data_IF_512031994389
#
_entry.id   IF_512031994389
#
_cell.length_a   1.000
_cell.length_b   1.000
_cell.length_c   1.000
_cell.angle_alpha   90.00
_cell.angle_beta   90.00
_cell.angle_gamma   90.00
#
_symmetry.space_group_name_H-M   'P 1'
#
loop_
_entity.id
_entity.type
_entity.pdbx_description
1 polymer ?
#
# COMPACT_ATOMS: atom_id res chain seq x y z
N UNK A 1 49.64 65.09 46.32
CA UNK A 1 48.69 65.86 45.90
C UNK A 1 47.93 64.71 44.90
N UNK A 2 46.48 65.03 44.80
CA UNK A 2 45.79 64.06 44.17
C UNK A 2 45.69 64.15 42.75
N UNK A 3 45.22 62.54 42.40
CA UNK A 3 44.34 62.60 41.40
C UNK A 3 43.68 60.70 41.88
N UNK A 4 42.73 60.95 41.96
CA UNK A 4 41.73 59.35 42.39
C UNK A 4 41.46 59.11 40.67
N UNK A 5 41.06 57.95 40.49
CA UNK A 5 40.62 57.37 39.28
C UNK A 5 39.47 56.25 40.10
N UNK A 6 38.29 56.39 39.52
CA UNK A 6 37.29 55.86 39.69
C UNK A 6 37.33 54.71 38.36
N UNK A 7 36.88 53.57 38.91
CA UNK A 7 36.63 52.69 37.31
C UNK A 7 34.91 51.76 37.63
N UNK A 8 33.94 52.12 36.31
CA UNK A 8 32.93 51.69 36.55
C UNK A 8 32.84 50.27 36.74
N UNK A 9 31.95 49.35 37.09
CA UNK A 9 31.08 47.90 37.37
C UNK A 9 30.44 48.06 36.28
N UNK A 10 30.93 46.89 35.32
CA UNK A 10 30.13 46.03 34.50
C UNK A 10 29.03 45.33 34.90
N UNK A 11 27.79 45.55 34.47
CA UNK A 11 26.65 45.21 34.94
C UNK A 11 26.48 43.80 34.42
N UNK A 12 26.23 42.42 34.54
CA UNK A 12 26.33 41.54 34.08
C UNK A 12 24.95 40.85 33.65
N UNK A 13 23.95 40.54 32.60
CA UNK A 13 22.70 40.37 32.38
C UNK A 13 23.09 38.77 32.13
N UNK A 14 22.52 38.16 32.43
CA UNK A 14 22.11 36.57 32.38
C UNK A 14 20.86 36.50 31.17
N UNK A 15 21.66 35.89 30.24
CA UNK A 15 20.75 35.20 28.76
C UNK A 15 20.32 34.10 29.26
N UNK A 16 18.75 33.80 29.64
CA UNK A 16 18.35 33.05 30.09
C UNK A 16 18.12 31.54 28.61
N UNK A 17 18.79 30.70 28.35
CA UNK A 17 18.82 29.61 27.23
C UNK A 17 17.73 28.81 27.54
N UNK A 18 16.33 29.04 26.94
CA UNK A 18 15.08 28.01 26.95
C UNK A 18 15.83 26.89 25.38
N UNK A 19 16.14 25.51 25.85
CA UNK A 19 16.49 24.51 25.17
C UNK A 19 15.07 23.87 25.17
N UNK A 20 14.12 24.39 24.40
CA UNK A 20 12.74 23.36 23.82
C UNK A 20 13.04 22.33 22.71
N UNK A 21 13.48 21.32 23.55
CA UNK A 21 13.18 19.80 23.00
C UNK A 21 12.27 19.58 22.47
N UNK A 22 12.11 19.86 21.00
CA UNK A 22 11.03 19.10 20.33
C UNK A 22 11.28 17.56 20.15
N UNK A 23 10.67 16.68 20.86
CA UNK A 23 10.58 15.08 20.61
C UNK A 23 10.22 15.44 18.81
N UNK A 24 10.64 15.46 17.86
CA UNK A 24 9.62 14.63 16.28
C UNK A 24 9.37 13.66 16.89
N UNK A 25 8.45 12.99 17.30
CA UNK A 25 8.09 11.79 16.81
C UNK A 25 8.30 11.45 15.48
N UNK A 26 9.16 10.30 15.57
CA UNK A 26 9.33 10.11 13.91
C UNK A 26 8.36 9.08 13.57
N UNK A 27 7.20 9.64 12.58
CA UNK A 27 6.27 8.87 12.01
C UNK A 27 7.00 8.08 11.49
N UNK A 28 6.99 6.77 11.72
CA UNK A 28 7.78 5.53 10.65
C UNK A 28 6.54 5.38 9.70
N UNK A 29 7.36 5.13 8.42
CA UNK A 29 6.13 4.69 7.61
C UNK A 29 6.16 3.39 7.54
N UNK A 30 4.61 3.82 7.10
CA UNK A 30 3.59 1.92 7.32
C UNK A 30 4.60 0.49 6.58
N UNK A 31 4.51 -0.08 6.56
CA UNK A 31 5.53 -1.34 6.21
C UNK A 31 4.70 -1.35 5.24
N UNK A 32 4.77 -2.56 3.59
CA UNK A 32 4.56 -2.85 2.46
C UNK A 32 3.40 -3.70 2.81
N UNK A 33 3.42 -4.35 3.85
CA UNK A 33 1.93 -5.23 4.01
C UNK A 33 1.13 -4.47 4.53
N UNK A 34 1.84 -4.06 5.75
CA UNK A 34 0.47 -2.36 6.40
C UNK A 34 0.04 -1.58 4.94
N UNK A 35 0.55 -1.23 4.35
CA UNK A 35 0.22 0.02 3.48
C UNK A 35 -0.73 -0.36 2.49
N UNK A 36 -1.26 -1.85 1.99
CA UNK A 36 -1.64 -2.56 1.28
C UNK A 36 -2.89 -2.76 1.89
N UNK A 37 -3.51 -2.68 3.30
CA UNK A 37 -4.11 -3.12 4.11
C UNK A 37 -6.20 -2.00 4.10
N UNK A 38 -5.59 -1.14 3.21
CA UNK A 38 -6.95 -0.43 2.73
C UNK A 38 -7.13 -0.81 1.49
N UNK A 39 -6.34 -1.19 0.63
CA UNK A 39 -6.51 -1.03 -0.85
C UNK A 39 -6.59 0.46 -1.71
N UNK A 40 -5.98 1.70 -1.34
CA UNK A 40 -5.94 2.55 -1.61
C UNK A 40 -4.56 2.88 -2.26
N UNK A 41 -4.94 3.95 -3.34
CA UNK A 41 -3.48 4.23 -4.02
C UNK A 41 -2.20 4.86 -3.73
N UNK A 42 -2.40 4.97 -1.94
CA UNK A 42 -1.27 5.40 -1.21
C UNK A 42 -0.27 4.22 -1.42
N UNK A 43 -0.60 2.81 -1.62
CA UNK A 43 0.32 1.67 -1.62
C UNK A 43 1.18 2.34 -3.01
N UNK A 44 0.99 2.50 -4.05
CA UNK A 44 2.44 3.36 -4.40
C UNK A 44 3.03 4.02 -4.09
N UNK A 45 2.48 5.17 -3.42
CA UNK A 45 3.50 6.08 -2.68
C UNK A 45 4.49 5.49 -1.72
N UNK A 46 3.79 4.08 -1.21
CA UNK A 46 4.12 3.38 -0.07
C UNK A 46 5.82 2.96 -0.72
N UNK A 47 5.37 1.91 -1.99
CA UNK A 47 6.66 1.44 -2.92
C UNK A 47 7.63 2.22 -3.43
N UNK A 48 7.27 3.52 -3.77
CA UNK A 48 8.21 4.38 -3.90
C UNK A 48 8.92 5.23 -2.61
N UNK A 49 8.63 5.35 -1.67
CA UNK A 49 9.52 5.66 -0.61
C UNK A 49 9.97 4.53 -0.04
N UNK A 50 9.68 3.22 -0.03
CA UNK A 50 10.18 1.95 0.21
C UNK A 50 11.86 1.68 -0.93
N UNK A 51 11.64 2.21 -2.25
CA UNK A 51 12.34 1.54 -3.52
C UNK A 51 13.50 1.54 -3.29
N UNK A 52 14.34 1.76 -2.74
CA UNK A 52 16.04 1.88 -2.41
C UNK A 52 15.67 0.38 -2.04
N UNK A 53 15.60 -0.43 -0.86
CA UNK A 53 15.50 -1.27 -0.32
C UNK A 53 14.75 -2.62 -1.39
N UNK A 54 13.43 -1.90 -2.03
CA UNK A 54 12.81 -2.86 -3.00
C UNK A 54 13.58 -3.21 -4.41
N UNK A 55 14.00 -2.35 -4.75
CA UNK A 55 15.22 -2.24 -5.90
C UNK A 55 16.14 -3.05 -5.90
N UNK A 56 16.60 -3.32 -4.61
CA UNK A 56 17.60 -4.64 -4.72
C UNK A 56 16.89 -6.19 -4.50
N UNK A 57 15.78 -6.46 -4.53
CA UNK A 57 15.13 -7.69 -5.12
C UNK A 57 14.08 -7.84 -6.09
N UNK A 58 13.26 -6.75 -6.60
CA UNK A 58 12.90 -7.02 -7.89
C UNK A 58 12.58 -5.20 -8.97
N UNK A 59 12.87 -5.54 -9.98
CA UNK A 59 12.65 -4.63 -10.98
C UNK A 59 11.70 -3.41 -10.77
N UNK A 60 11.68 -1.98 -10.91
CA UNK A 60 10.96 -1.27 -10.31
C UNK A 60 10.13 -0.31 -11.66
N UNK A 61 9.44 0.02 -11.37
CA UNK A 61 9.22 1.10 -12.61
C UNK A 61 8.05 2.09 -11.39
N UNK A 62 8.92 3.36 -11.94
CA UNK A 62 8.27 4.81 -11.31
C UNK A 62 8.19 5.81 -11.95
N UNK A 63 6.95 6.75 -11.32
CA UNK A 63 6.91 7.84 -12.00
C UNK A 63 7.58 9.18 -10.48
N UNK A 64 8.65 9.89 -10.61
CA UNK A 64 9.08 10.72 -9.94
C UNK A 64 8.23 11.63 -9.69
N UNK A 65 7.47 12.73 -10.85
CA UNK A 65 6.82 13.53 -10.61
C UNK A 65 5.57 13.25 -9.53
N UNK A 66 5.03 11.96 -9.57
CA UNK A 66 3.93 11.83 -8.58
C UNK A 66 4.26 10.91 -7.42
N UNK A 67 5.79 10.41 -7.32
CA UNK A 67 6.07 10.19 -6.53
C UNK A 67 5.54 8.72 -5.67
N UNK A 68 5.30 8.13 -6.94
CA UNK A 68 5.16 6.64 -6.83
C UNK A 68 5.81 5.69 -7.50
N UNK A 69 5.56 4.31 -6.82
CA UNK A 69 6.60 3.45 -8.21
C UNK A 69 5.63 2.06 -8.31
N UNK A 70 6.14 1.06 -8.96
CA UNK A 70 5.21 0.26 -8.95
C UNK A 70 6.51 -0.92 -9.35
N UNK A 71 5.65 -2.58 -9.36
CA UNK A 71 6.45 -3.94 -10.04
C UNK A 71 5.91 -4.68 -11.12
N UNK A 72 6.25 -4.17 -11.82
CA UNK A 72 5.83 -4.40 -13.27
C UNK A 72 5.88 -6.13 -13.55
N UNK A 73 5.14 -6.06 -13.65
CA UNK A 73 4.81 -7.66 -15.19
C UNK A 73 4.14 -7.78 -16.10
N UNK A 74 4.91 -8.49 -16.76
CA UNK A 74 5.30 -8.58 -18.29
C UNK A 74 3.93 -8.78 -18.91
N UNK A 75 2.81 -9.62 -18.49
CA UNK A 75 1.36 -9.52 -18.97
C UNK A 75 0.15 -9.83 -17.77
N UNK A 76 -0.60 -9.25 -17.84
CA UNK A 76 -1.48 -9.44 -16.37
C UNK A 76 -2.77 -9.78 -16.62
N UNK A 77 -3.06 -10.49 -17.82
CA UNK A 77 -4.30 -11.24 -18.27
C UNK A 77 -3.65 -12.97 -18.59
N UNK A 78 -2.36 -13.06 -18.66
CA UNK A 78 -1.41 -14.21 -18.43
C UNK A 78 -1.15 -14.36 -16.84
N UNK A 79 -1.71 -15.50 -16.44
CA UNK A 79 -1.48 -16.28 -15.24
C UNK A 79 0.29 -16.73 -15.17
N UNK A 80 0.86 -17.05 -16.15
CA UNK A 80 2.13 -17.15 -16.35
C UNK A 80 3.01 -16.67 -15.92
N UNK A 81 3.03 -14.80 -16.13
CA UNK A 81 3.30 -13.60 -16.48
C UNK A 81 2.98 -12.64 -15.26
N UNK A 82 1.67 -12.88 -14.51
CA UNK A 82 0.76 -12.05 -13.84
C UNK A 82 1.45 -11.83 -12.40
N UNK A 83 2.42 -12.60 -12.19
CA UNK A 83 3.51 -12.72 -10.88
C UNK A 83 5.01 -12.58 -10.82
N UNK A 84 5.75 -11.47 -10.58
CA UNK A 84 7.20 -11.25 -10.52
C UNK A 84 8.05 -11.40 -9.27
N UNK A 85 8.68 -12.68 -9.30
CA UNK A 85 9.37 -13.49 -8.35
C UNK A 85 10.63 -12.29 -8.32
N UNK A 86 10.55 -12.26 -6.72
CA UNK A 86 12.10 -11.55 -5.96
C UNK A 86 13.26 -12.60 -5.81
N UNK A 87 14.32 -11.68 -6.28
CA UNK A 87 15.35 -12.33 -6.45
C UNK A 87 16.22 -12.79 -4.78
N UNK A 88 14.99 -12.41 -3.61
CA UNK A 88 15.11 -12.98 -2.44
C UNK A 88 14.01 -12.93 -1.56
N UNK A 89 13.60 -13.33 -1.00
CA UNK A 89 13.12 -12.55 0.43
C UNK A 89 12.91 -10.98 0.84
N UNK A 90 12.14 -10.56 0.55
CA UNK A 90 12.37 -8.72 1.74
C UNK A 90 11.49 -9.36 2.64
N UNK A 91 12.07 -9.02 4.47
CA UNK A 91 11.28 -9.19 5.19
C UNK A 91 10.48 -7.82 5.59
N UNK A 92 8.89 -7.98 5.65
CA UNK A 92 7.97 -6.47 5.72
C UNK A 92 7.61 -7.22 7.13
N UNK A 93 7.68 -6.68 7.99
CA UNK A 93 6.78 -6.70 9.52
C UNK A 93 7.44 -8.51 9.75
N UNK A 94 8.38 -8.92 10.08
CA UNK A 94 8.54 -10.19 10.21
C UNK A 94 8.17 -11.29 9.19
N UNK A 95 7.21 -10.91 7.95
CA UNK A 95 6.81 -11.50 6.89
C UNK A 95 7.33 -11.57 5.81
N UNK A 96 8.04 -13.02 4.95
CA UNK A 96 8.60 -12.81 3.82
C UNK A 96 8.00 -12.84 2.80
N UNK A 97 8.26 -11.53 2.26
CA UNK A 97 7.69 -11.44 0.78
C UNK A 97 8.51 -11.72 -0.33
N UNK A 98 7.59 -12.85 -1.12
CA UNK A 98 8.46 -13.44 -1.78
C UNK A 98 8.49 -12.84 -3.90
N UNK A 99 7.42 -12.41 -3.51
CA UNK A 99 6.82 -12.08 -5.45
C UNK A 99 5.47 -11.12 -5.05
N UNK A 100 5.51 -10.10 -5.99
CA UNK A 100 4.50 -9.52 -6.45
C UNK A 100 3.50 -9.90 -7.56
N UNK A 101 1.98 -10.11 -6.96
CA UNK A 101 1.23 -10.43 -7.86
C UNK A 101 0.31 -9.45 -8.39
N UNK A 102 0.15 -8.99 -9.68
CA UNK A 102 -0.85 -8.30 -10.76
C UNK A 102 -1.37 -8.91 -11.52
N UNK A 103 -2.64 -9.17 -11.45
CA UNK A 103 -3.55 -9.96 -12.40
C UNK A 103 -4.14 -8.82 -12.80
N UNK A 104 -4.89 -9.16 -14.28
CA UNK A 104 -6.31 -8.52 -14.94
C UNK A 104 -7.05 -9.92 -15.30
N UNK A 105 -8.53 -9.93 -15.06
CA UNK A 105 -9.57 -10.32 -15.39
C UNK A 105 -10.64 -9.81 -16.08
N UNK A 106 -11.19 -10.25 -17.67
CA UNK A 106 -12.03 -9.28 -17.68
C UNK A 106 -13.49 -11.07 -17.80
N UNK A 107 -14.03 -10.22 -17.39
CA UNK A 107 -15.45 -11.25 -16.71
C UNK A 107 -16.65 -10.89 -17.81
N UNK A 108 -16.46 -9.92 -18.44
CA UNK A 108 -17.44 -9.02 -19.54
C UNK A 108 -18.72 -8.66 -18.86
N UNK A 109 -19.91 -8.87 -18.83
CA UNK A 109 -21.28 -8.51 -17.97
C UNK A 109 -20.87 -7.97 -16.44
N UNK A 110 -20.14 -9.50 -15.58
CA UNK A 110 -19.79 -9.24 -14.44
C UNK A 110 -18.81 -7.98 -14.22
N UNK A 111 -18.15 -7.38 -15.15
CA UNK A 111 -17.08 -6.27 -15.38
C UNK A 111 -15.64 -7.15 -15.19
N UNK A 112 -14.39 -6.04 -14.85
CA UNK A 112 -13.05 -6.18 -15.06
C UNK A 112 -13.15 -6.37 -13.58
N UNK A 113 -11.67 -7.24 -13.01
CA UNK A 113 -11.43 -7.37 -12.09
C UNK A 113 -9.79 -7.40 -11.88
N UNK A 114 -8.98 -6.41 -11.02
CA UNK A 114 -7.47 -6.05 -11.13
C UNK A 114 -7.50 -6.62 -9.57
N UNK A 115 -6.47 -7.55 -9.63
CA UNK A 115 -5.93 -7.58 -8.42
C UNK A 115 -4.69 -7.37 -8.68
N UNK A 116 -3.94 -7.12 -6.98
CA UNK A 116 -2.72 -6.68 -6.72
C UNK A 116 -2.00 -6.71 -5.59
N UNK A 117 -0.83 -7.03 -5.41
CA UNK A 117 -0.16 -7.27 -3.68
C UNK A 117 0.79 -8.40 -3.77
N UNK A 118 1.44 -9.09 -3.01
CA UNK A 118 2.14 -9.76 -2.74
C UNK A 118 1.70 -11.31 -2.16
N UNK A 119 2.70 -11.71 -2.97
CA UNK A 119 3.16 -13.40 -2.30
C UNK A 119 3.68 -13.78 -0.69
N UNK A 120 3.45 -14.22 0.09
CA UNK A 120 4.48 -14.27 1.15
C UNK A 120 4.18 -15.83 1.57
N UNK A 121 5.74 -15.87 1.76
CA UNK A 121 6.36 -17.32 2.12
C UNK A 121 6.17 -17.73 3.88
N UNK A 122 4.62 -17.68 3.86
CA UNK A 122 4.15 -17.72 5.40
C UNK A 122 3.08 -18.29 5.53
N UNK A 123 2.12 -19.06 6.50
CA UNK A 123 1.10 -19.17 6.27
C UNK A 123 -0.25 -18.46 7.31
N UNK A 124 -1.48 -18.37 6.06
CA UNK A 124 -2.49 -17.59 6.15
C UNK A 124 -2.63 -17.42 7.59
N UNK A 125 -2.69 -17.53 8.72
CA UNK A 125 -2.78 -17.54 10.33
C UNK A 125 -1.36 -17.01 10.61
N UNK A 126 -0.23 -17.19 10.15
CA UNK A 126 1.20 -16.17 9.99
C UNK A 126 0.78 -14.48 9.92
N UNK A 127 0.49 -14.43 8.72
CA UNK A 127 -0.06 -13.19 7.81
C UNK A 127 -1.42 -12.52 8.71
N UNK A 128 -2.47 -13.44 9.08
CA UNK A 128 -3.03 -12.29 10.10
C UNK A 128 -2.96 -12.12 11.22
N UNK A 129 -2.04 -12.89 12.05
CA UNK A 129 -2.08 -12.47 13.13
C UNK A 129 -0.46 -11.36 12.76
N UNK A 130 0.27 -11.56 11.86
CA UNK A 130 1.38 -10.22 11.71
C UNK A 130 0.56 -8.92 11.58
N UNK A 131 -0.90 -9.02 11.15
CA UNK A 131 -1.99 -7.85 10.48
C UNK A 131 -2.99 -7.84 11.14
N UNK A 132 -3.15 -7.77 12.30
CA UNK A 132 -4.18 -7.59 13.13
C UNK A 132 -5.27 -6.59 12.70
N UNK A 133 -4.66 -5.44 12.55
CA UNK A 133 -5.46 -4.11 12.02
C UNK A 133 -6.63 -4.18 10.85
N UNK A 134 -6.03 -5.30 10.12
CA UNK A 134 -6.83 -5.57 9.43
C UNK A 134 -8.84 -6.03 9.22
N UNK A 135 -8.46 -6.78 10.49
CA UNK A 135 -9.80 -7.10 11.06
C UNK A 135 -10.48 -7.84 9.83
N UNK A 136 -9.92 -9.24 9.80
CA UNK A 136 -10.52 -10.29 8.92
C UNK A 136 -11.95 -10.71 8.94
N UNK A 137 -12.61 -11.19 8.15
CA UNK A 137 -13.77 -11.90 8.05
C UNK A 137 -13.48 -13.32 7.00
N UNK A 138 -13.86 -14.54 7.52
CA UNK A 138 -13.89 -15.69 6.91
C UNK A 138 -15.13 -15.48 5.59
N UNK A 139 -15.17 -15.88 4.39
CA UNK A 139 -15.70 -15.70 3.34
C UNK A 139 -15.61 -17.19 2.55
N UNK A 140 -15.94 -18.25 2.45
CA UNK A 140 -15.83 -19.69 2.13
C UNK A 140 -14.20 -20.20 1.87
N UNK A 141 -13.47 -19.91 0.97
CA UNK A 141 -12.07 -20.65 0.74
C UNK A 141 -11.42 -19.25 1.22
N UNK A 142 -11.51 -17.81 1.42
CA UNK A 142 -10.80 -16.64 1.26
C UNK A 142 -11.16 -16.20 2.81
N UNK A 143 -10.41 -14.96 3.09
CA UNK A 143 -10.59 -14.27 3.97
C UNK A 143 -10.14 -13.00 3.42
N UNK A 144 -11.45 -12.45 3.89
CA UNK A 144 -11.52 -10.60 3.65
C UNK A 144 -11.69 -9.67 4.79
N UNK A 145 -11.15 -8.56 4.13
CA UNK A 145 -11.11 -7.38 5.19
C UNK A 145 -11.77 -6.02 4.41
N UNK A 146 -12.55 -5.27 4.89
CA UNK A 146 -13.38 -4.65 4.91
C UNK A 146 -13.49 -3.93 2.93
N UNK A 147 -14.30 -4.29 3.09
CA UNK A 147 -15.00 -4.43 1.23
C UNK A 147 -16.10 -3.03 1.31
N UNK A 148 -15.28 -2.26 0.20
CA UNK A 148 -16.18 -0.90 -0.08
C UNK A 148 -16.60 -0.85 -1.48
N UNK A 149 -17.93 -0.23 -1.46
CA UNK A 149 -18.57 -0.28 -2.98
C UNK A 149 -18.90 0.94 -3.14
N UNK A 150 -18.74 1.53 -4.30
CA UNK A 150 -19.08 2.51 -4.98
C UNK A 150 -19.88 2.74 -6.18
N UNK A 151 -20.77 3.58 -6.99
CA UNK A 151 -21.14 3.63 -8.01
C UNK A 151 -20.11 4.35 -9.62
N UNK A 152 -19.29 4.90 -9.37
CA UNK A 152 -18.56 5.46 -10.05
C UNK A 152 -17.34 6.58 -9.72
N UNK A 153 -16.46 6.94 -10.09
CA UNK A 153 -14.93 7.78 -9.90
C UNK A 153 -15.69 9.26 -9.21
N UNK A 154 -16.69 9.34 -9.23
CA UNK A 154 -17.27 11.12 -8.86
C UNK A 154 -18.05 10.66 -7.03
N UNK A 155 -18.31 9.00 -6.94
CA UNK A 155 -19.43 8.76 -6.11
C UNK A 155 -17.94 8.47 -4.40
N UNK A 156 -17.54 8.68 -3.39
CA UNK A 156 -17.25 8.25 -2.19
C UNK A 156 -17.33 6.82 -1.99
N UNK A 157 -16.57 6.05 -1.94
CA UNK A 157 -16.82 4.83 -1.25
C UNK A 157 -17.58 4.50 -0.08
N UNK A 158 -18.09 3.68 -0.17
CA UNK A 158 -18.98 3.54 1.02
C UNK A 158 -18.98 1.76 1.52
N UNK A 159 -19.06 1.51 2.91
CA UNK A 159 -19.04 0.21 3.33
C UNK A 159 -19.47 -0.65 2.62
N UNK A 160 -18.98 -1.87 2.98
CA UNK A 160 -20.20 -3.32 1.68
C UNK A 160 -19.99 -4.23 2.41
N UNK A 161 -21.32 -4.28 3.49
CA UNK A 161 -21.04 -5.48 4.44
C UNK A 161 -21.62 -6.63 3.58
N UNK A 162 -22.23 -6.59 2.28
CA UNK A 162 -22.74 -7.64 1.43
C UNK A 162 -21.90 -8.26 0.32
N UNK A 163 -20.71 -8.03 0.46
CA UNK A 163 -19.25 -8.68 -0.31
C UNK A 163 -19.11 -9.84 0.51
N UNK A 164 -19.00 -10.94 -0.54
CA UNK A 164 -18.23 -12.15 -0.27
C UNK A 164 -17.50 -12.41 -1.22
N UNK A 165 -16.67 -13.09 -0.94
CA UNK A 165 -15.36 -14.13 -1.69
C UNK A 165 -16.00 -14.57 -3.18
N UNK A 166 -15.70 -14.25 -4.17
CA UNK A 166 -16.61 -15.04 -5.60
C UNK A 166 -17.61 -14.73 -6.04
N UNK A 167 -18.50 -13.59 -5.51
CA UNK A 167 -19.57 -12.98 -5.81
C UNK A 167 -18.74 -11.57 -6.69
N UNK A 168 -19.65 -11.74 -7.64
CA UNK A 168 -19.35 -10.35 -8.46
C UNK A 168 -20.17 -9.06 -7.90
N UNK A 169 -19.68 -7.81 -7.80
CA UNK A 169 -20.25 -6.28 -7.59
C UNK A 169 -21.66 -6.26 -7.88
N UNK A 170 -22.15 -5.83 -7.32
CA UNK A 170 -23.82 -5.25 -8.10
C UNK A 170 -23.43 -4.50 -9.47
N UNK A 171 -24.31 -5.22 -10.47
CA UNK A 171 -24.32 -4.22 -11.69
C UNK A 171 -24.12 -2.69 -11.41
N UNK A 172 -23.48 -2.36 -12.14
CA UNK A 172 -23.12 -0.88 -12.51
C UNK A 172 -22.69 -0.29 -11.55
N UNK A 173 -21.85 -1.24 -10.54
CA UNK A 173 -21.16 -0.55 -9.44
C UNK A 173 -20.07 -1.20 -9.53
N UNK A 174 -18.63 -0.29 -8.50
CA UNK A 174 -17.35 -0.93 -8.06
C UNK A 174 -17.07 -1.34 -7.11
N UNK A 175 -16.50 -3.10 -6.69
CA UNK A 175 -15.61 -2.70 -5.17
C UNK A 175 -14.41 -2.51 -4.92
N UNK A 176 -13.93 -2.61 -3.90
CA UNK A 176 -12.71 -3.02 -3.37
C UNK A 176 -12.66 -3.88 -1.91
N UNK A 177 -11.76 -4.63 -2.46
CA UNK A 177 -11.38 -5.68 -1.27
C UNK A 177 -10.20 -6.03 -1.08
N UNK A 178 -9.89 -6.39 0.50
CA UNK A 178 -8.38 -7.09 0.51
C UNK A 178 -8.96 -8.47 1.11
N UNK A 179 -8.01 -8.89 0.46
CA UNK A 179 -8.10 -10.83 0.89
C UNK A 179 -6.93 -11.56 0.62
N UNK A 180 -6.94 -12.13 1.64
CA UNK A 180 -6.33 -13.40 1.83
C UNK A 180 -6.24 -14.76 1.36
N UNK A 181 -5.77 -15.03 0.29
CA UNK A 181 -5.86 -16.78 -0.54
C UNK A 181 -4.46 -17.44 -0.17
N UNK A 182 -4.88 -18.98 -0.18
CA UNK A 182 -3.64 -19.44 -0.41
C UNK A 182 -3.42 -20.42 -1.91
N UNK A 183 -2.06 -20.24 -2.37
CA UNK A 183 -1.71 -20.80 -3.47
C UNK A 183 -0.33 -21.75 -3.31
N UNK A 184 -0.34 -22.72 -3.45
CA UNK A 184 0.95 -23.86 -3.92
C UNK A 184 1.76 -24.00 -2.21
N UNK A 185 1.04 -23.53 -0.85
CA UNK A 185 1.75 -23.91 0.11
C UNK A 185 2.09 -21.86 0.65
N UNK A 186 2.05 -21.27 -0.13
CA UNK A 186 1.85 -19.44 -0.04
C UNK A 186 0.72 -18.81 0.58
N UNK A 187 0.68 -17.72 1.00
CA UNK A 187 -0.17 -16.79 1.24
C UNK A 187 -0.34 -15.63 0.04
N UNK A 188 -0.87 -15.21 -0.25
CA UNK A 188 -1.33 -13.94 -1.16
C UNK A 188 -2.30 -13.17 -0.67
N UNK A 189 -1.56 -11.64 0.20
CA UNK A 189 -2.40 -10.67 0.34
C UNK A 189 -2.76 -9.73 -0.46
N UNK A 190 -4.04 -9.63 -1.13
CA UNK A 190 -4.15 -8.82 -2.31
C UNK A 190 -5.35 -7.96 -2.05
N UNK A 191 -5.03 -7.03 -3.15
CA UNK A 191 -5.90 -6.20 -2.68
C UNK A 191 -6.64 -6.31 -4.46
N UNK A 192 -8.18 -6.19 -4.30
CA UNK A 192 -8.67 -6.16 -5.51
C UNK A 192 -9.97 -5.01 -6.15
N UNK A 193 -9.68 -4.47 -7.46
CA UNK A 193 -10.48 -3.67 -7.81
C UNK A 193 -11.53 -4.08 -8.75
N UNK A 194 -12.78 -4.06 -8.51
CA UNK A 194 -13.47 -5.66 -9.52
C UNK A 194 -14.93 -4.51 -9.82
N UNK A 195 -15.50 -5.36 -10.66
CA UNK A 195 -17.01 -4.95 -10.85
C UNK A 195 -16.86 -3.71 -12.10
N UNK A 196 -17.61 -3.13 -12.47
CA UNK A 196 -18.02 -1.47 -12.99
C UNK A 196 -17.03 -0.53 -13.62
N UNK A 197 -15.57 -0.81 -13.55
CA UNK A 197 -14.42 -0.28 -13.40
C UNK A 197 -13.93 0.87 -14.76
N UNK A 198 -14.29 2.07 -14.69
CA UNK A 198 -14.73 2.70 -15.83
C UNK A 198 -13.09 3.92 -16.06
N UNK A 199 -12.05 4.15 -16.77
CA UNK A 199 -11.05 4.63 -16.92
C UNK A 199 -10.98 5.72 -15.90
N UNK A 200 -11.56 6.46 -15.56
CA UNK A 200 -11.30 7.42 -14.73
C UNK A 200 -11.35 6.98 -13.03
N UNK A 201 -11.78 5.92 -13.21
CA UNK A 201 -11.94 5.52 -11.79
C UNK A 201 -10.30 4.42 -11.67
N UNK A 202 -10.18 4.24 -12.76
CA UNK A 202 -8.83 2.83 -12.83
C UNK A 202 -7.83 4.00 -12.65
N UNK A 203 -7.86 4.93 -13.33
CA UNK A 203 -6.52 5.81 -12.54
C UNK A 203 -6.25 6.58 -11.71
N UNK A 204 -7.58 6.60 -10.64
CA UNK A 204 -7.75 7.04 -9.65
C UNK A 204 -7.23 6.00 -8.47
N UNK A 205 -7.50 4.48 -8.51
CA UNK A 205 -7.25 3.63 -7.67
C UNK A 205 -6.28 2.71 -8.28
N UNK A 206 -5.48 3.17 -9.64
CA UNK A 206 -4.90 1.70 -9.98
C UNK A 206 -3.33 3.20 -10.49
N UNK A 207 -2.86 4.36 -10.22
CA UNK A 207 -2.15 5.04 -10.74
C UNK A 207 -0.88 4.10 -11.58
N UNK A 208 -0.41 3.23 -11.08
CA UNK A 208 0.26 2.53 -11.47
C UNK A 208 -0.15 1.76 -13.06
N UNK A 209 -1.38 2.10 -13.60
CA UNK A 209 -2.33 1.53 -14.94
C UNK A 209 -2.29 3.19 -15.59
N UNK A 210 -2.42 3.91 -15.42
CA UNK A 210 -2.49 5.49 -15.90
C UNK A 210 -1.25 5.38 -16.71
N UNK A 211 -1.81 6.20 -18.14
CA UNK A 211 -1.14 6.12 -19.40
C UNK A 211 0.37 5.75 -19.69
N UNK A 212 0.78 4.79 -19.81
CA UNK A 212 2.75 4.64 -19.91
C UNK A 212 3.15 3.89 -18.82
N UNK A 213 2.45 3.87 -17.38
CA UNK A 213 3.23 2.75 -16.59
C UNK A 213 3.09 1.10 -16.99
N UNK A 214 2.88 1.26 -17.90
CA UNK A 214 2.89 -0.63 -18.20
C UNK A 214 3.63 -1.06 -19.28
N UNK A 215 4.14 -0.35 -20.03
CA UNK A 215 4.79 -0.51 -21.42
C UNK A 215 6.46 -0.65 -21.28
#
# INVERSE_FOLDING_TARGET
MQRTRTLPRLSTSPLLALLLGLSAGAVQAASLSQSLLECQPSFFKALYQQRAELGQVVKLAENQRQGIAWIPVAERRDSATALMAFSRPLLDQGLPLTAYYDRQFDLGEQGTFHFWGFEIDASREAVMAALPQAGWQETGEYFVSRPQIKLNAATPWQDNPAAASGIAPAPGSAEKILMLSQEDGKTRLLCSLQGTVDQPLLEQERPDLAQGAGR
#
